data_IF_939606251190
#
_entry.id   IF_939606251190
#
_cell.length_a   1.000
_cell.length_b   1.000
_cell.length_c   1.000
_cell.angle_alpha   90.00
_cell.angle_beta   90.00
_cell.angle_gamma   90.00
#
_symmetry.space_group_name_H-M   'P 1'
#
loop_
_entity.id
_entity.type
_entity.pdbx_description
1 polymer ?
#
# COMPACT_ATOMS: atom_id res chain seq x y z
N UNK A 1 8.72 9.13 -42.24
CA UNK A 1 9.10 8.26 -40.73
C UNK A 1 8.15 7.11 -40.58
N UNK A 2 8.94 6.06 -41.08
CA UNK A 2 8.36 4.72 -40.79
C UNK A 2 8.70 4.58 -39.48
N UNK A 3 8.18 3.95 -38.36
CA UNK A 3 8.37 3.37 -37.36
C UNK A 3 9.54 1.89 -36.71
N UNK A 4 10.53 1.77 -36.90
CA UNK A 4 11.36 0.93 -36.93
C UNK A 4 10.02 -0.57 -35.76
N UNK A 5 9.79 -1.32 -36.83
CA UNK A 5 8.86 -2.64 -36.03
C UNK A 5 9.93 -3.42 -35.05
N UNK A 6 9.10 -3.26 -34.09
CA UNK A 6 10.36 -4.25 -32.68
C UNK A 6 10.01 -5.57 -32.77
N UNK A 7 10.81 -6.54 -33.52
CA UNK A 7 10.90 -7.90 -32.96
C UNK A 7 9.78 -8.51 -32.29
N UNK A 8 8.79 -9.52 -32.15
CA UNK A 8 8.15 -10.05 -31.14
C UNK A 8 9.16 -10.90 -30.77
N UNK A 9 8.84 -11.08 -29.58
CA UNK A 9 10.32 -11.47 -27.92
C UNK A 9 9.74 -13.44 -28.63
N UNK A 10 11.45 -13.94 -29.13
CA UNK A 10 10.93 -15.45 -28.78
C UNK A 10 10.31 -16.09 -27.55
N UNK A 11 9.28 -17.33 -28.27
CA UNK A 11 8.51 -18.27 -27.51
C UNK A 11 8.90 -18.75 -26.38
N UNK A 12 10.24 -19.07 -25.93
CA UNK A 12 10.52 -19.05 -24.63
C UNK A 12 11.15 -18.36 -23.76
N UNK A 13 11.02 -16.90 -24.29
CA UNK A 13 11.38 -15.85 -23.43
C UNK A 13 10.20 -15.63 -22.22
N UNK A 14 11.54 -16.28 -20.60
CA UNK A 14 10.40 -16.23 -19.58
C UNK A 14 11.29 -14.65 -19.40
N UNK A 15 10.25 -14.07 -18.70
CA UNK A 15 11.03 -12.61 -17.98
C UNK A 15 11.47 -13.39 -17.23
N UNK A 16 13.01 -13.30 -17.18
CA UNK A 16 13.83 -13.17 -15.66
C UNK A 16 12.85 -12.69 -14.79
N UNK A 17 12.51 -13.35 -13.76
CA UNK A 17 12.22 -12.20 -12.81
C UNK A 17 13.08 -11.80 -11.64
N UNK A 18 13.97 -10.82 -12.40
CA UNK A 18 15.25 -9.87 -11.99
C UNK A 18 13.98 -9.86 -9.84
N UNK A 19 14.79 -10.71 -9.40
CA UNK A 19 14.67 -10.15 -7.43
C UNK A 19 15.39 -8.80 -7.77
N UNK A 20 13.74 -7.88 -7.57
CA UNK A 20 14.25 -6.54 -7.34
C UNK A 20 14.58 -6.17 -6.22
N UNK A 21 15.91 -5.48 -5.72
CA UNK A 21 16.66 -5.46 -4.63
C UNK A 21 15.71 -4.03 -4.33
N UNK A 22 14.65 -4.32 -3.35
CA UNK A 22 13.63 -2.76 -3.33
C UNK A 22 14.21 -1.89 -2.60
N UNK A 23 14.34 -0.86 -3.02
CA UNK A 23 14.73 0.86 -2.36
C UNK A 23 13.37 1.19 -2.20
N UNK A 24 12.49 0.95 -1.29
CA UNK A 24 11.26 1.63 -0.86
C UNK A 24 11.46 2.80 -0.64
N UNK A 25 10.94 4.05 -1.44
CA UNK A 25 11.01 5.53 -0.66
C UNK A 25 9.45 5.48 -0.11
N UNK A 26 9.13 6.23 0.64
CA UNK A 26 8.17 6.86 1.44
C UNK A 26 6.99 8.24 0.48
N UNK A 27 6.44 7.97 -0.16
CA UNK A 27 5.16 8.85 -1.39
C UNK A 27 4.94 9.82 0.08
N UNK A 28 3.64 9.07 0.72
CA UNK A 28 2.36 9.61 1.36
C UNK A 28 1.67 9.07 2.35
N UNK A 29 1.18 9.82 3.23
CA UNK A 29 0.58 9.25 4.37
C UNK A 29 -0.93 9.23 4.31
N UNK A 30 -1.86 8.30 4.30
CA UNK A 30 -3.21 7.90 4.42
C UNK A 30 -3.82 8.07 5.78
N UNK A 31 -4.64 9.01 6.31
CA UNK A 31 -5.05 9.06 7.54
C UNK A 31 -7.02 8.63 7.33
N UNK A 32 -7.11 7.31 8.43
CA UNK A 32 -8.58 7.34 7.97
C UNK A 32 -8.93 7.34 9.20
N UNK A 33 -9.85 7.93 9.69
CA UNK A 33 -10.47 8.47 10.86
C UNK A 33 -12.09 7.76 10.73
N UNK A 34 -12.82 6.79 11.82
CA UNK A 34 -14.07 6.37 11.56
C UNK A 34 -14.75 6.62 13.22
N UNK A 35 -15.78 7.60 13.14
CA UNK A 35 -15.84 8.03 14.34
C UNK A 35 -17.44 7.11 14.55
N UNK A 36 -17.74 6.30 15.60
CA UNK A 36 -18.98 5.94 16.01
C UNK A 36 -19.12 6.31 17.42
N UNK A 37 -20.35 6.20 17.91
CA UNK A 37 -21.15 6.23 18.96
C UNK A 37 -20.35 5.99 19.80
N UNK A 38 -19.52 4.92 20.17
CA UNK A 38 -18.72 4.17 21.09
C UNK A 38 -17.81 3.55 20.83
N UNK A 39 -17.18 3.61 19.47
CA UNK A 39 -16.06 3.46 18.93
C UNK A 39 -15.49 4.35 18.11
N UNK A 40 -14.10 5.06 18.40
CA UNK A 40 -13.51 5.34 17.60
C UNK A 40 -12.35 4.98 17.22
N UNK A 41 -11.95 4.70 16.01
CA UNK A 41 -10.86 3.97 14.86
C UNK A 41 -10.07 4.82 14.15
N UNK A 42 -8.60 5.07 14.35
CA UNK A 42 -7.53 5.60 13.58
C UNK A 42 -7.06 4.85 12.95
N UNK A 43 -6.55 4.99 11.54
CA UNK A 43 -5.41 4.32 11.10
C UNK A 43 -4.75 5.27 10.44
N UNK A 44 -3.24 5.22 10.41
CA UNK A 44 -2.34 5.72 8.95
C UNK A 44 -1.77 4.77 8.39
N UNK A 45 -1.98 5.03 7.35
CA UNK A 45 -1.53 3.90 6.17
C UNK A 45 -0.07 4.81 5.31
N UNK A 46 0.56 4.39 5.57
CA UNK A 46 1.63 4.92 4.71
C UNK A 46 2.08 3.89 3.80
N UNK A 47 2.21 4.76 2.17
CA UNK A 47 2.26 4.36 0.79
C UNK A 47 3.60 4.87 0.15
N UNK A 48 4.84 3.59 -0.08
CA UNK A 48 6.11 3.36 -0.26
C UNK A 48 6.07 3.06 -1.43
N UNK A 49 7.01 3.42 -2.42
CA UNK A 49 7.54 3.27 -3.81
C UNK A 49 8.96 2.74 -3.97
N UNK A 50 8.63 1.56 -4.88
CA UNK A 50 10.02 0.84 -5.20
C UNK A 50 10.27 1.67 -6.63
N UNK A 51 11.85 2.52 -6.36
CA UNK A 51 12.17 3.05 -7.80
C UNK A 51 13.23 2.29 -8.76
N UNK A 52 12.91 0.89 -8.21
CA UNK A 52 13.48 0.10 -9.51
C UNK A 52 12.56 -1.12 -10.09
N UNK A 53 11.81 -1.06 -9.50
CA UNK A 53 10.10 -2.27 -10.07
C UNK A 53 9.27 -1.21 -10.43
N UNK A 54 8.64 -0.12 -9.72
CA UNK A 54 7.71 0.74 -9.86
C UNK A 54 6.46 -0.19 -8.66
N UNK A 55 6.80 -0.99 -8.09
CA UNK A 55 6.16 -1.44 -6.93
C UNK A 55 5.38 -0.61 -5.71
N UNK A 56 3.64 -0.50 -5.78
CA UNK A 56 3.71 0.35 -4.69
C UNK A 56 3.44 -0.75 -3.28
N UNK A 57 3.54 0.03 -2.71
CA UNK A 57 3.35 -0.99 -0.82
C UNK A 57 2.93 -0.25 -0.06
N UNK A 58 2.06 -0.44 0.54
CA UNK A 58 1.26 0.09 1.83
C UNK A 58 0.88 -0.91 2.92
N UNK A 59 1.61 0.15 3.80
CA UNK A 59 1.46 -0.22 5.65
C UNK A 59 0.81 0.41 6.33
N UNK A 60 -0.09 -0.31 7.32
CA UNK A 60 -0.24 0.01 8.60
C UNK A 60 0.87 0.49 9.74
N UNK A 61 1.20 2.25 9.39
CA UNK A 61 2.19 2.74 10.20
C UNK A 61 1.53 2.90 11.71
N UNK A 62 -0.23 3.49 11.94
CA UNK A 62 -0.74 3.23 13.26
C UNK A 62 -1.93 2.93 12.84
N UNK A 63 -2.21 2.22 14.06
CA UNK A 63 -3.68 1.89 14.36
C UNK A 63 -3.88 1.91 15.74
N UNK A 64 -5.36 2.77 16.30
CA UNK A 64 -5.49 3.28 17.07
C UNK A 64 -7.19 2.97 17.18
N UNK A 65 -8.17 2.26 18.51
CA UNK A 65 -9.30 1.54 18.35
C UNK A 65 -9.61 2.04 20.07
N UNK A 66 -10.50 3.03 19.95
CA UNK A 66 -11.06 3.45 21.23
C UNK A 66 -12.37 2.69 21.03
N UNK A 67 -12.98 2.14 22.29
CA UNK A 67 -13.89 1.91 22.66
C UNK A 67 -14.50 2.32 23.90
N UNK A 68 -15.16 3.50 23.88
CA UNK A 68 -15.98 3.57 25.22
C UNK A 68 -17.33 3.24 25.46
N UNK A 69 -17.01 2.25 26.73
CA UNK A 69 -18.68 1.79 27.22
C UNK A 69 -19.43 3.22 27.91
N UNK A 70 -20.26 3.02 27.20
CA UNK A 70 -21.73 3.70 28.05
C UNK A 70 -22.06 3.51 29.59
N UNK A 71 -22.06 4.65 30.53
CA UNK A 71 -21.77 4.09 32.08
C UNK A 71 -23.12 2.89 32.23
N UNK A 72 -24.10 2.86 31.29
CA UNK A 72 -25.39 2.27 31.29
C UNK A 72 -24.71 0.42 30.97
N UNK A 73 -23.53 0.30 30.33
CA UNK A 73 -23.59 -0.91 29.85
C UNK A 73 -22.53 -1.85 30.56
N UNK A 74 -23.61 -2.57 31.70
CA UNK A 74 -23.04 -3.59 32.39
C UNK A 74 -22.71 -4.58 32.12
N UNK A 75 -21.48 -5.04 31.19
CA UNK A 75 -20.96 -6.46 30.36
C UNK A 75 -21.57 -7.73 31.19
#
# INVERSE_FOLDING_TARGET
MDRPAIPAPPKDWKPEAKKCNHDFVFLYSDFSREAGTYNDSYEQRDTFFCRYCLEYKTVIARQENSRTRPPWYRG
#
